data_IF_405421084243
#
_entry.id   IF_405421084243
#
_cell.length_a   1.000
_cell.length_b   1.000
_cell.length_c   1.000
_cell.angle_alpha   90.00
_cell.angle_beta   90.00
_cell.angle_gamma   90.00
#
_symmetry.space_group_name_H-M   'P 1'
#
loop_
_entity.id
_entity.type
_entity.pdbx_description
1 polymer ?
#
# COMPACT_ATOMS: atom_id res chain seq x y z
N UNK A 1 19.69 -21.41 5.39
CA UNK A 1 19.05 -20.24 6.07
C UNK A 1 17.44 -20.56 6.50
N UNK A 2 16.59 -20.62 7.50
CA UNK A 2 15.59 -21.02 7.37
C UNK A 2 14.39 -19.75 7.45
N UNK A 3 13.79 -19.48 6.28
CA UNK A 3 12.77 -18.45 6.25
C UNK A 3 11.49 -18.83 6.33
N UNK A 4 10.55 -18.11 7.04
CA UNK A 4 8.97 -18.34 7.31
C UNK A 4 8.35 -16.91 6.50
N UNK A 5 7.66 -17.13 5.72
CA UNK A 5 6.71 -16.20 4.87
C UNK A 5 5.04 -16.70 5.23
N UNK A 6 4.91 -15.68 5.87
CA UNK A 6 3.57 -15.49 6.80
C UNK A 6 2.52 -14.96 5.24
N UNK A 7 1.60 -15.67 4.97
CA UNK A 7 0.81 -15.53 3.78
C UNK A 7 -0.54 -15.19 4.37
N UNK A 8 -1.55 -14.90 3.34
CA UNK A 8 -2.65 -14.39 3.75
C UNK A 8 -3.61 -14.76 2.61
N UNK A 9 -4.58 -15.36 2.54
CA UNK A 9 -5.48 -15.52 1.69
C UNK A 9 -6.71 -14.91 1.60
N UNK A 10 -7.10 -14.52 0.27
CA UNK A 10 -7.41 -13.00 0.05
C UNK A 10 -8.80 -12.91 -1.17
N UNK A 11 -9.62 -12.50 -1.03
CA UNK A 11 -10.10 -12.50 -2.60
C UNK A 11 -9.65 -12.48 -3.20
N UNK A 12 -9.88 -12.59 -4.99
CA UNK A 12 -9.36 -11.96 -6.15
C UNK A 12 -9.96 -10.05 -6.20
N UNK A 13 -8.80 -9.56 -6.66
CA UNK A 13 -9.41 -7.86 -7.22
C UNK A 13 -10.76 -8.29 -8.03
N UNK A 14 -11.21 -8.93 -9.37
CA UNK A 14 -12.16 -8.72 -9.55
C UNK A 14 -13.11 -9.43 -8.78
N UNK A 15 -13.42 -9.87 -7.43
CA UNK A 15 -14.60 -10.36 -6.52
C UNK A 15 -15.27 -9.15 -6.24
N UNK A 16 -16.60 -9.00 -6.36
CA UNK A 16 -17.73 -7.91 -6.01
C UNK A 16 -17.87 -8.59 -4.69
N UNK A 17 -17.94 -6.95 -4.34
CA UNK A 17 -17.77 -6.82 -2.69
C UNK A 17 -18.87 -5.62 -2.61
N UNK A 18 -19.87 -6.09 -1.54
CA UNK A 18 -20.91 -5.24 -1.26
C UNK A 18 -21.28 -5.23 0.52
N UNK A 19 -21.69 -4.06 1.03
CA UNK A 19 -22.24 -3.68 2.28
C UNK A 19 -23.50 -5.13 1.88
N UNK A 20 -23.59 -5.99 3.59
CA UNK A 20 -24.07 -6.74 3.94
C UNK A 20 -25.91 -5.56 3.79
N UNK A 21 -26.98 -6.54 3.75
CA UNK A 21 -27.64 -6.05 3.62
C UNK A 21 -28.57 -5.24 4.86
N UNK A 22 -27.94 -5.33 6.10
CA UNK A 22 -28.02 -4.65 7.11
C UNK A 22 -27.13 -3.62 7.74
N UNK A 23 -25.74 -3.78 6.58
CA UNK A 23 -24.80 -2.37 6.63
C UNK A 23 -24.20 -3.01 8.07
N UNK A 24 -23.96 -4.31 8.74
CA UNK A 24 -23.03 -4.31 9.36
C UNK A 24 -21.71 -5.05 9.31
N UNK A 25 -21.88 -5.33 8.04
CA UNK A 25 -20.58 -6.13 7.30
C UNK A 25 -20.57 -5.89 6.17
N UNK A 26 -19.72 -6.84 5.15
CA UNK A 26 -19.23 -7.20 3.98
C UNK A 26 -19.83 -8.28 3.33
N UNK A 27 -20.30 -8.35 2.65
CA UNK A 27 -20.67 -9.69 1.54
C UNK A 27 -19.38 -9.68 0.18
N UNK A 28 -18.65 -10.58 0.60
CA UNK A 28 -17.57 -11.09 -0.47
C UNK A 28 -18.19 -12.15 -1.44
N UNK A 29 -18.66 -12.03 -2.70
CA UNK A 29 -18.62 -12.88 -3.78
C UNK A 29 -17.36 -13.91 -4.16
N UNK A 30 -17.38 -14.88 -3.22
CA UNK A 30 -15.77 -15.67 -3.53
C UNK A 30 -15.97 -16.66 -4.67
N UNK A 31 -15.16 -15.75 -6.06
CA UNK A 31 -14.85 -15.57 -7.09
C UNK A 31 -13.13 -16.21 -6.59
N UNK A 32 -13.01 -17.12 -6.77
CA UNK A 32 -11.39 -17.53 -6.63
C UNK A 32 -10.58 -16.87 -5.17
N UNK A 33 -10.50 -17.69 -4.24
CA UNK A 33 -9.66 -17.05 -3.44
C UNK A 33 -8.09 -17.27 -3.65
N UNK A 34 -6.90 -16.37 -3.27
CA UNK A 34 -6.13 -16.42 -3.83
C UNK A 34 -4.81 -15.82 -2.52
N UNK A 35 -3.49 -16.23 -2.72
CA UNK A 35 -2.32 -15.57 -1.72
C UNK A 35 -2.45 -14.08 -2.32
N UNK A 36 -2.16 -13.44 -1.03
CA UNK A 36 -2.00 -12.15 -1.53
C UNK A 36 -1.01 -11.53 -2.39
N UNK A 37 -1.26 -10.66 -3.28
CA UNK A 37 -0.10 -10.03 -3.98
C UNK A 37 1.29 -9.88 -3.48
N UNK A 38 1.31 -9.00 -2.31
CA UNK A 38 2.10 -8.67 -1.60
C UNK A 38 3.28 -9.52 -1.07
N UNK A 39 2.29 -11.19 -0.46
CA UNK A 39 3.04 -11.73 -0.06
C UNK A 39 3.66 -13.11 -1.52
N UNK A 40 2.73 -13.10 -2.15
CA UNK A 40 3.47 -13.59 -3.49
C UNK A 40 4.50 -13.01 -3.56
N UNK A 41 4.95 -11.69 -3.85
CA UNK A 41 6.39 -11.02 -3.94
C UNK A 41 6.98 -10.92 -3.12
N UNK A 42 6.38 -11.25 -1.86
CA UNK A 42 7.56 -11.27 -0.74
C UNK A 42 8.07 -13.40 -0.34
N UNK A 43 6.81 -14.37 -1.66
CA UNK A 43 7.31 -15.44 -1.24
C UNK A 43 8.49 -15.82 -2.60
N UNK A 44 8.15 -15.03 -3.55
CA UNK A 44 9.12 -15.09 -4.82
C UNK A 44 10.80 -14.64 -4.28
N UNK A 45 10.91 -13.71 -3.34
CA UNK A 45 12.10 -13.10 -2.90
C UNK A 45 12.64 -14.10 -1.87
N UNK A 46 11.69 -14.90 -0.69
CA UNK A 46 12.55 -15.89 -0.43
C UNK A 46 12.92 -16.93 -1.37
N UNK A 47 12.03 -17.55 -2.00
CA UNK A 47 12.74 -18.33 -2.89
C UNK A 47 14.15 -18.42 -4.06
N UNK A 48 13.93 -17.01 -3.91
CA UNK A 48 15.27 -16.81 -4.96
C UNK A 48 16.39 -16.41 -4.17
N UNK A 49 16.76 -17.14 -2.52
CA UNK A 49 17.90 -17.01 -1.70
C UNK A 49 18.05 -18.67 -1.88
N UNK A 50 19.15 -18.75 -2.46
CA UNK A 50 19.87 -19.68 -2.47
C UNK A 50 20.15 -20.99 -1.44
N UNK A 51 19.74 -21.78 -1.60
CA UNK A 51 19.82 -22.79 -0.58
C UNK A 51 18.70 -22.55 0.79
N UNK A 52 17.83 -21.62 0.64
CA UNK A 52 17.06 -21.19 1.87
C UNK A 52 15.83 -22.33 1.54
N UNK A 53 15.62 -22.57 3.33
CA UNK A 53 14.72 -23.71 3.69
C UNK A 53 13.19 -22.68 3.95
N UNK A 54 12.77 -22.12 2.76
CA UNK A 54 11.23 -22.00 3.03
C UNK A 54 9.89 -22.83 3.58
N UNK A 55 9.06 -22.36 4.41
CA UNK A 55 7.99 -22.24 5.15
C UNK A 55 7.42 -21.31 4.92
N UNK A 56 5.76 -21.50 4.38
CA UNK A 56 4.96 -21.17 4.39
C UNK A 56 3.59 -20.72 5.22
N UNK A 57 3.44 -19.65 5.72
CA UNK A 57 2.64 -19.93 6.95
C UNK A 57 0.91 -19.38 6.93
N UNK A 58 0.02 -19.53 6.90
CA UNK A 58 -1.09 -18.96 6.81
C UNK A 58 -2.23 -19.37 8.01
N UNK A 59 -2.57 -18.16 8.41
CA UNK A 59 -3.92 -18.40 9.62
C UNK A 59 -5.25 -17.99 8.96
N UNK A 60 -5.62 -19.16 8.60
CA UNK A 60 -6.93 -19.58 7.93
C UNK A 60 -7.77 -20.85 7.60
N UNK A 61 -9.26 -20.65 7.63
CA UNK A 61 -9.44 -21.61 7.16
C UNK A 61 -9.86 -23.06 6.21
N UNK A 62 -10.48 -23.52 6.14
CA UNK A 62 -10.15 -25.04 5.36
C UNK A 62 -10.79 -24.32 3.89
N UNK A 63 -11.50 -22.89 3.39
CA UNK A 63 -11.82 -22.66 2.42
C UNK A 63 -10.54 -22.56 1.50
N UNK A 64 -9.65 -21.35 2.59
CA UNK A 64 -8.20 -21.16 1.91
C UNK A 64 -7.31 -22.17 1.34
N UNK A 65 -7.34 -23.45 1.95
CA UNK A 65 -6.48 -24.38 1.74
C UNK A 65 -5.92 -25.04 0.06
N UNK A 66 -7.03 -24.51 -0.56
CA UNK A 66 -6.67 -24.68 -1.83
C UNK A 66 -5.52 -23.39 -2.42
N UNK A 67 -6.07 -22.22 -2.22
CA UNK A 67 -4.94 -20.89 -2.26
C UNK A 67 -3.60 -20.94 -2.40
N UNK A 68 -3.44 -21.65 -0.93
CA UNK A 68 -2.15 -21.95 -0.02
C UNK A 68 -1.69 -23.27 -1.07
N UNK A 69 -2.01 -23.89 -2.52
CA UNK A 69 -1.51 -25.08 -2.99
C UNK A 69 -0.43 -23.82 -3.88
N UNK A 70 -0.30 -23.04 -4.34
CA UNK A 70 0.44 -22.02 -5.24
C UNK A 70 1.95 -21.96 -4.03
N UNK A 71 1.66 -22.00 -2.95
CA UNK A 71 3.17 -21.99 -2.31
C UNK A 71 3.99 -23.38 -2.48
N UNK A 72 3.05 -23.69 -2.29
CA UNK A 72 3.43 -25.21 -2.96
C UNK A 72 4.48 -25.75 -3.80
N UNK A 73 3.44 -25.20 -4.74
CA UNK A 73 4.01 -24.91 -6.63
C UNK A 73 5.42 -24.32 -7.28
N UNK A 74 5.49 -23.13 -6.04
CA UNK A 74 6.33 -22.25 -5.70
C UNK A 74 7.65 -22.82 -5.96
N UNK A 75 7.34 -23.94 -4.98
CA UNK A 75 8.51 -24.68 -4.49
C UNK A 75 8.88 -24.64 -2.90
N UNK A 76 8.01 -24.20 -2.35
CA UNK A 76 8.03 -23.71 -0.71
C UNK A 76 8.39 -25.50 0.07
N UNK A 77 9.20 -25.30 0.82
CA UNK A 77 10.14 -26.29 1.52
C UNK A 77 8.32 -27.21 2.24
N UNK A 78 8.08 -26.35 3.14
CA UNK A 78 6.46 -26.75 3.70
C UNK A 78 5.41 -26.14 3.81
N UNK A 79 4.53 -25.92 3.77
CA UNK A 79 3.26 -25.01 3.51
C UNK A 79 2.16 -25.47 4.95
N UNK A 80 2.26 -24.41 5.98
CA UNK A 80 1.50 -24.64 7.43
C UNK A 80 0.50 -24.25 7.22
N UNK A 81 -0.67 -24.12 7.65
CA UNK A 81 -2.75 -23.88 7.97
C UNK A 81 -2.90 -23.66 9.50
N UNK A 82 -2.75 -22.73 10.24
CA UNK A 82 -3.47 -23.27 11.04
C UNK A 82 -4.56 -22.58 10.81
N UNK A 83 -5.42 -23.69 11.11
CA UNK A 83 -6.92 -23.86 11.18
C UNK A 83 -7.49 -22.98 12.32
N UNK A 84 -7.62 -21.79 12.10
CA UNK A 84 -8.13 -20.84 12.28
C UNK A 84 -8.95 -19.65 12.30
N UNK A 85 -9.58 -19.09 11.89
CA UNK A 85 -10.45 -17.70 11.43
C UNK A 85 -9.13 -16.29 11.77
N UNK A 86 -9.26 -15.28 11.22
CA UNK A 86 -7.94 -14.49 10.76
C UNK A 86 -8.83 -12.77 10.92
N UNK A 87 -9.58 -13.02 12.01
CA UNK A 87 -10.64 -11.78 12.57
C UNK A 87 -10.07 -10.20 12.43
N UNK A 88 -8.62 -10.47 12.82
CA UNK A 88 -7.52 -8.97 12.36
C UNK A 88 -6.55 -9.72 12.48
N UNK A 89 -6.04 -8.72 12.54
CA UNK A 89 -4.14 -8.38 12.07
C UNK A 89 -3.94 -9.70 14.09
N UNK A 90 -4.72 -8.83 15.05
CA UNK A 90 -3.59 -9.05 16.04
C UNK A 90 -4.15 -10.73 16.51
N UNK A 91 -5.48 -11.49 15.91
CA UNK A 91 -5.59 -12.70 15.63
C UNK A 91 -4.55 -13.47 15.15
N UNK A 92 -4.24 -12.98 13.93
CA UNK A 92 -3.32 -13.74 13.07
C UNK A 92 -1.76 -13.75 13.22
N UNK A 93 -1.37 -12.50 14.05
CA UNK A 93 -0.22 -12.19 14.60
C UNK A 93 0.08 -13.26 15.81
N UNK A 94 -1.01 -13.48 16.80
CA UNK A 94 -1.13 -13.99 17.90
C UNK A 94 -0.70 -15.65 17.70
N UNK A 95 -1.27 -16.16 16.85
CA UNK A 95 -1.42 -17.53 16.02
C UNK A 95 -0.11 -17.73 15.47
N UNK A 96 0.43 -17.18 14.90
CA UNK A 96 1.80 -16.95 14.48
C UNK A 96 3.30 -16.62 15.20
N UNK A 97 2.53 -16.15 16.04
CA UNK A 97 3.59 -15.70 17.13
C UNK A 97 3.73 -17.29 18.12
N UNK A 98 2.65 -17.96 18.07
CA UNK A 98 2.68 -19.11 19.06
C UNK A 98 3.31 -20.32 18.02
N UNK A 99 2.89 -19.81 16.79
CA UNK A 99 3.90 -21.39 15.88
C UNK A 99 5.23 -20.98 16.31
N UNK A 100 5.86 -19.73 15.94
CA UNK A 100 7.48 -19.06 16.68
C UNK A 100 7.92 -19.63 17.28
N UNK A 101 6.92 -19.33 18.52
CA UNK A 101 7.66 -20.23 19.44
C UNK A 101 7.80 -21.47 19.73
N UNK A 102 7.69 -22.45 19.29
CA UNK A 102 7.89 -23.77 19.04
C UNK A 102 8.98 -24.03 17.43
N UNK A 103 9.11 -23.20 16.72
CA UNK A 103 10.03 -23.26 15.63
C UNK A 103 10.81 -22.22 15.55
N UNK A 104 12.28 -22.70 15.24
CA UNK A 104 13.11 -21.94 15.00
C UNK A 104 13.55 -21.54 13.19
N UNK A 105 13.46 -20.00 13.07
CA UNK A 105 13.60 -19.22 11.76
C UNK A 105 14.61 -18.34 12.06
N UNK A 106 15.13 -17.77 10.91
CA UNK A 106 16.68 -17.12 11.14
C UNK A 106 15.52 -15.87 10.34
N UNK A 107 15.06 -15.66 9.50
CA UNK A 107 14.17 -14.58 9.12
C UNK A 107 11.96 -15.00 9.09
N UNK A 108 11.80 -13.93 9.39
CA UNK A 108 10.42 -13.87 9.08
C UNK A 108 9.66 -12.92 8.16
N UNK A 109 9.53 -13.02 7.01
CA UNK A 109 9.01 -12.20 6.08
C UNK A 109 7.47 -11.75 5.73
N UNK A 110 7.19 -10.73 5.67
CA UNK A 110 5.74 -10.72 6.01
C UNK A 110 5.60 -9.32 5.16
N UNK A 111 4.54 -9.51 3.92
CA UNK A 111 4.35 -8.45 2.79
C UNK A 111 3.63 -7.30 3.57
N UNK A 112 4.10 -5.88 3.77
CA UNK A 112 3.75 -5.05 5.01
C UNK A 112 2.10 -4.72 4.56
N UNK A 113 1.72 -5.19 3.78
CA UNK A 113 0.09 -4.65 3.56
C UNK A 113 -0.66 -5.82 3.41
N UNK A 114 -0.21 -7.27 3.57
CA UNK A 114 -1.00 -8.29 3.56
C UNK A 114 -1.84 -9.25 4.67
N UNK A 115 -1.97 -8.43 5.81
CA UNK A 115 -2.95 -9.10 6.37
C UNK A 115 -4.37 -8.67 7.05
N UNK A 116 -3.99 -7.13 6.95
CA UNK A 116 -4.95 -6.55 7.85
C UNK A 116 -5.84 -5.30 6.86
N UNK A 117 -6.27 -5.75 5.86
CA UNK A 117 -6.83 -4.59 4.29
C UNK A 117 -5.83 -3.42 4.42
N UNK A 118 -4.80 -3.90 4.59
CA UNK A 118 -3.61 -3.13 4.16
C UNK A 118 -3.57 -1.86 4.89
N UNK A 119 -3.43 -2.24 6.52
CA UNK A 119 -3.30 -0.92 7.51
C UNK A 119 -1.85 -1.07 8.13
N UNK A 120 -1.06 -2.69 7.74
CA UNK A 120 0.49 -2.62 7.98
C UNK A 120 0.84 -2.70 9.49
N UNK A 121 -0.62 -3.41 10.28
CA UNK A 121 -0.33 -3.52 11.63
C UNK A 121 0.28 -5.35 12.03
N UNK A 122 -0.27 -5.72 11.33
CA UNK A 122 0.27 -7.32 11.25
C UNK A 122 1.93 -7.72 11.69
N UNK A 123 2.70 -7.37 11.16
CA UNK A 123 4.07 -7.06 11.70
C UNK A 123 4.48 -6.66 12.89
N UNK A 124 3.86 -5.65 13.53
CA UNK A 124 4.14 -4.58 14.58
C UNK A 124 3.66 -5.95 15.48
N UNK A 125 2.34 -6.14 15.45
CA UNK A 125 1.86 -7.16 16.58
C UNK A 125 2.37 -8.32 16.06
N UNK A 126 2.65 -8.78 15.30
CA UNK A 126 3.78 -10.08 15.31
C UNK A 126 5.08 -9.84 15.93
N UNK A 127 5.59 -8.49 16.06
CA UNK A 127 6.90 -8.31 16.49
C UNK A 127 6.52 -8.40 18.54
N UNK A 128 5.47 -7.46 19.02
CA UNK A 128 5.53 -7.47 19.95
C UNK A 128 4.68 -8.90 20.79
N UNK A 129 4.18 -9.54 19.90
CA UNK A 129 3.81 -10.81 20.63
C UNK A 129 4.82 -11.97 20.22
N UNK A 130 5.93 -12.26 19.81
CA UNK A 130 6.79 -13.41 19.19
C UNK A 130 8.01 -12.73 20.07
N UNK A 131 8.37 -11.11 20.45
CA UNK A 131 9.68 -10.74 21.03
C UNK A 131 10.22 -10.52 19.96
N UNK A 132 10.12 -10.90 18.71
CA UNK A 132 11.38 -10.77 17.63
C UNK A 132 11.61 -9.05 17.14
N UNK A 133 12.78 -8.46 16.82
CA UNK A 133 12.84 -7.38 16.36
C UNK A 133 12.22 -7.35 15.03
N UNK A 134 11.47 -5.88 14.40
CA UNK A 134 11.33 -5.63 13.25
C UNK A 134 11.78 -4.42 12.25
N UNK A 135 12.10 -4.97 11.21
CA UNK A 135 12.61 -4.05 10.28
C UNK A 135 11.71 -3.68 9.08
N UNK A 136 10.85 -2.46 9.13
CA UNK A 136 10.05 -2.10 8.26
C UNK A 136 10.27 -1.42 7.14
N UNK A 137 9.63 -1.45 6.04
CA UNK A 137 9.91 -0.98 4.79
C UNK A 137 11.18 -1.83 3.91
N UNK A 138 11.53 -3.07 4.26
CA UNK A 138 12.56 -3.86 3.68
C UNK A 138 12.13 -3.85 2.12
N UNK A 139 12.72 -3.65 1.34
CA UNK A 139 13.05 -3.34 -0.67
C UNK A 139 14.10 -4.47 -1.18
N UNK A 140 15.12 -4.93 0.09
CA UNK A 140 16.18 -5.98 -1.17
C UNK A 140 16.39 -6.69 0.25
N UNK A 141 16.54 -7.73 0.60
CA UNK A 141 17.81 -8.65 1.70
C UNK A 141 18.52 -9.68 0.94
N UNK A 142 20.05 -9.59 1.59
CA UNK A 142 21.14 -10.78 0.83
C UNK A 142 21.88 -11.19 2.59
N UNK A 143 21.98 -11.88 2.40
CA UNK A 143 23.11 -12.64 3.16
C UNK A 143 24.63 -12.10 3.65
N UNK A 144 24.89 -11.56 4.75
CA UNK A 144 25.95 -10.94 4.88
C UNK A 144 26.82 -11.66 6.36
N UNK A 145 27.43 -12.45 5.42
CA UNK A 145 28.48 -12.44 7.00
C UNK A 145 27.87 -13.05 8.35
N UNK A 146 28.06 -12.11 9.41
CA UNK A 146 27.38 -12.49 10.47
C UNK A 146 25.97 -11.45 10.38
N UNK A 147 25.29 -11.75 9.91
CA UNK A 147 23.96 -11.05 9.69
C UNK A 147 23.40 -11.03 8.72
N UNK A 148 22.76 -10.11 8.08
CA UNK A 148 22.01 -9.82 6.77
C UNK A 148 21.88 -8.57 6.36
N UNK A 149 22.35 -8.32 4.97
CA UNK A 149 22.44 -6.98 4.64
C UNK A 149 20.81 -6.75 4.06
N UNK A 150 20.41 -5.32 4.35
CA UNK A 150 19.01 -5.49 3.97
C UNK A 150 18.43 -4.10 3.52
N UNK A 151 17.89 -3.50 2.48
CA UNK A 151 18.13 -2.44 1.79
C UNK A 151 16.64 -2.21 2.41
N UNK A 152 16.44 -0.48 2.75
CA UNK A 152 15.12 -0.16 3.44
C UNK A 152 15.21 1.24 3.03
N UNK A 153 13.91 1.06 2.54
CA UNK A 153 13.33 2.74 2.07
C UNK A 153 12.66 3.04 2.77
N UNK A 154 12.51 4.26 3.79
CA UNK A 154 12.14 5.37 4.59
C UNK A 154 11.22 6.76 4.15
N UNK A 155 10.60 7.20 4.47
CA UNK A 155 10.53 8.85 3.78
C UNK A 155 10.91 9.98 3.71
N UNK A 156 12.46 9.31 4.28
CA UNK A 156 13.77 10.50 4.11
C UNK A 156 14.73 9.79 3.14
N UNK A 157 15.09 8.43 3.24
CA UNK A 157 16.05 7.98 2.89
C UNK A 157 15.78 6.51 1.78
N UNK A 158 16.67 6.03 1.60
CA UNK A 158 17.01 4.89 1.24
C UNK A 158 18.34 4.09 1.58
N UNK A 159 18.51 3.25 2.76
CA UNK A 159 19.24 2.90 3.50
C UNK A 159 19.33 1.14 2.98
N UNK A 160 20.58 1.30 3.07
CA UNK A 160 21.38 -0.28 3.25
C UNK A 160 21.46 -0.46 4.52
N UNK A 161 21.96 -1.39 4.66
CA UNK A 161 22.24 -1.65 6.61
C UNK A 161 22.65 -3.29 6.70
N UNK A 162 23.33 -3.17 7.63
CA UNK A 162 23.61 -4.86 8.40
C UNK A 162 22.72 -5.15 9.64
N UNK A 163 22.22 -5.77 9.74
CA UNK A 163 21.54 -6.45 11.02
C UNK A 163 21.40 -7.93 11.31
N UNK A 164 21.06 -7.96 12.37
CA UNK A 164 21.12 -9.62 13.05
C UNK A 164 19.78 -10.40 12.86
N UNK A 165 20.11 -11.64 12.68
CA UNK A 165 19.01 -12.57 13.13
C UNK A 165 18.91 -12.84 14.21
N UNK A 166 17.64 -13.99 15.45
CA UNK A 166 16.49 -13.54 13.71
C UNK A 166 15.48 -12.23 13.85
N UNK A 167 15.44 -12.02 12.88
CA UNK A 167 14.36 -10.74 12.42
C UNK A 167 12.73 -10.60 11.88
N UNK A 168 11.93 -10.10 11.98
CA UNK A 168 10.99 -9.60 10.80
C UNK A 168 11.37 -8.75 10.11
N UNK A 169 11.11 -8.92 8.67
CA UNK A 169 10.67 -8.25 7.88
C UNK A 169 9.61 -7.59 7.60
N UNK A 170 9.30 -6.30 7.09
CA UNK A 170 8.21 -5.90 6.88
C UNK A 170 8.90 -5.48 5.37
N UNK A 171 8.03 -6.29 4.10
CA UNK A 171 8.44 -6.33 3.24
C UNK A 171 8.14 -5.59 2.04
N UNK A 172 7.88 -4.21 1.66
CA UNK A 172 7.34 -3.50 0.57
C UNK A 172 7.48 -4.27 -0.72
N UNK A 173 6.47 -3.65 -1.84
CA UNK A 173 6.64 -3.82 -3.37
C UNK A 173 7.34 -4.07 -3.68
N UNK A 174 8.48 -3.49 -3.38
CA UNK A 174 9.65 -3.30 -4.40
C UNK A 174 10.74 -4.48 -3.76
N UNK A 175 10.25 -5.38 -2.95
CA UNK A 175 11.09 -6.57 -2.45
C UNK A 175 11.15 -7.57 -3.56
N UNK A 176 10.37 -7.81 -4.51
CA UNK A 176 10.57 -8.58 -5.95
C UNK A 176 9.78 -8.35 -6.89
N UNK A 177 10.58 -7.71 -7.96
CA UNK A 177 10.05 -7.30 -9.42
C UNK A 177 8.93 -8.12 -9.94
N UNK A 178 7.53 -7.49 -10.06
CA UNK A 178 6.34 -8.67 -10.15
C UNK A 178 6.21 -8.88 -11.62
N UNK A 179 7.38 -8.87 -12.57
CA UNK A 179 7.56 -9.29 -13.79
C UNK A 179 8.24 -10.33 -13.99
N UNK A 180 8.93 -10.63 -12.56
CA UNK A 180 9.91 -11.68 -12.38
C UNK A 180 9.17 -12.63 -11.61
N UNK A 181 8.25 -12.53 -11.29
CA UNK A 181 7.24 -13.51 -10.27
C UNK A 181 7.29 -14.82 -10.85
N UNK A 182 7.69 -15.78 -10.59
CA UNK A 182 7.68 -17.08 -11.35
C UNK A 182 6.28 -17.63 -11.64
N UNK A 183 5.50 -17.89 -12.62
CA UNK A 183 4.16 -18.21 -12.36
C UNK A 183 4.10 -20.01 -12.94
N UNK A 184 4.04 -20.79 -11.61
CA UNK A 184 3.54 -22.11 -12.06
C UNK A 184 2.69 -22.83 -13.11
N UNK A 185 3.20 -23.61 -13.80
CA UNK A 185 2.45 -24.58 -14.83
C UNK A 185 1.24 -25.13 -14.10
N UNK A 186 0.17 -25.48 -15.16
CA UNK A 186 -1.63 -26.17 -14.47
C UNK A 186 -0.75 -27.40 -13.93
N UNK A 187 -0.11 -28.28 -14.51
CA UNK A 187 0.41 -29.72 -13.93
C UNK A 187 1.27 -28.95 -12.55
N UNK A 188 2.06 -28.47 -12.77
CA UNK A 188 2.32 -27.81 -11.27
C UNK A 188 1.32 -27.55 -9.74
N UNK A 189 0.48 -26.63 -10.44
CA UNK A 189 -0.68 -26.44 -9.77
C UNK A 189 -1.59 -27.74 -9.52
N UNK A 190 -1.64 -28.54 -10.44
CA UNK A 190 -2.49 -29.75 -10.09
C UNK A 190 -2.01 -30.75 -8.96
N UNK A 191 -0.22 -30.75 -9.06
CA UNK A 191 0.39 -31.84 -8.52
C UNK A 191 0.68 -31.55 -7.25
N UNK A 192 0.61 -29.90 -7.10
CA UNK A 192 0.72 -29.39 -5.54
C UNK A 192 -0.35 -29.48 -4.50
N UNK A 193 -1.30 -29.31 -5.47
CA UNK A 193 -2.92 -29.39 -4.71
C UNK A 193 -3.49 -30.78 -4.28
N UNK A 194 -2.54 -31.93 -5.06
CA UNK A 194 -2.37 -33.22 -4.36
C UNK A 194 -1.81 -33.34 -2.61
N UNK A 195 -0.58 -32.19 -2.30
CA UNK A 195 -0.46 -32.05 -1.24
C UNK A 195 -0.89 -31.52 -0.53
N UNK A 196 -1.97 -31.49 0.40
CA UNK A 196 -2.63 -31.02 1.52
C UNK A 196 -0.96 -29.81 2.23
N UNK A 197 -1.78 -28.70 2.50
CA UNK A 197 -0.95 -28.26 3.78
C UNK A 197 -0.71 -29.27 5.07
N UNK A 198 -0.13 -28.63 5.83
CA UNK A 198 0.10 -28.95 7.34
C UNK A 198 -0.93 -28.25 8.36
N UNK A 199 -1.58 -28.85 8.93
CA UNK A 199 -3.31 -28.18 9.08
C UNK A 199 -2.67 -28.20 10.80
N UNK A 200 -2.21 -27.37 11.74
CA UNK A 200 -2.17 -27.22 13.30
C UNK A 200 -3.82 -26.62 13.38
N UNK A 201 -3.94 -27.50 14.64
CA UNK A 201 -5.13 -27.02 15.50
C UNK A 201 -4.91 -25.94 16.12
N UNK A 202 -5.23 -24.77 16.28
CA UNK A 202 -4.48 -23.58 17.37
C UNK A 202 -5.24 -24.62 18.87
N UNK A 203 -4.69 -24.05 20.17
CA UNK A 203 -4.79 -25.04 21.34
C UNK A 203 -5.77 -23.74 22.12
N UNK A 204 -5.52 -21.98 21.76
CA UNK A 204 -6.53 -21.29 22.23
C UNK A 204 -7.04 -20.14 20.96
N UNK A 205 -8.62 -19.93 20.93
CA UNK A 205 -8.62 -19.09 20.11
C UNK A 205 -8.62 -17.23 20.98
N UNK A 206 -7.60 -16.46 19.87
CA UNK A 206 -7.85 -14.97 20.16
C UNK A 206 -9.14 -14.25 19.18
N UNK A 207 -9.44 -13.64 20.60
CA UNK A 207 -10.28 -12.77 20.89
C UNK A 207 -9.26 -11.39 19.79
N UNK A 208 -10.74 -10.95 18.16
CA UNK A 208 -10.02 -9.69 18.11
C UNK A 208 -10.18 -8.40 18.67
N UNK A 209 -8.87 -7.37 18.57
CA UNK A 209 -8.52 -6.36 19.46
C UNK A 209 -9.02 -5.17 18.30
N UNK A 210 -9.63 -5.57 17.12
CA UNK A 210 -9.86 -4.43 16.28
C UNK A 210 -11.59 -5.19 15.86
N UNK A 211 -12.77 -4.41 16.13
CA UNK A 211 -14.57 -4.47 15.38
C UNK A 211 -14.48 -3.20 14.16
N UNK A 212 -14.83 -4.10 13.34
CA UNK A 212 -15.04 -2.98 11.73
C UNK A 212 -16.61 -3.26 12.11
N UNK A 213 -17.07 -2.13 11.89
CA UNK A 213 -18.67 -2.00 11.74
C UNK A 213 -18.95 -0.76 10.83
N UNK A 214 -20.47 -0.55 10.75
CA UNK A 214 -21.12 0.16 9.68
C UNK A 214 -19.96 0.66 8.48
N UNK A 215 -20.55 -0.42 7.44
CA UNK A 215 -19.29 -0.40 5.95
C UNK A 215 -20.54 0.29 5.23
N UNK A 216 -20.24 1.63 4.58
CA UNK A 216 -20.77 2.55 3.95
C UNK A 216 -19.63 2.70 2.34
N UNK A 217 -20.56 3.29 1.36
CA UNK A 217 -19.82 3.33 0.27
C UNK A 217 -19.36 4.46 0.24
N UNK A 218 -18.38 4.46 -0.74
CA UNK A 218 -17.27 6.28 -0.75
C UNK A 218 -18.34 6.89 -1.17
N UNK A 219 -18.91 8.42 -0.04
CA UNK A 219 -19.13 9.19 -0.97
C UNK A 219 -19.72 9.64 -2.56
N UNK A 220 -20.45 9.80 -2.14
CA UNK A 220 -20.88 9.91 -4.52
C UNK A 220 -20.56 11.40 -4.53
N UNK A 221 -19.20 11.81 -4.79
CA UNK A 221 -18.96 13.82 -4.95
C UNK A 221 -20.66 13.89 -5.92
N UNK A 222 -20.52 15.61 -6.29
CA UNK A 222 -21.05 16.50 -6.78
C UNK A 222 -20.62 16.36 -8.10
N UNK A 223 -21.15 16.52 -9.12
CA UNK A 223 -20.33 16.28 -10.87
C UNK A 223 -19.20 17.35 -10.47
N UNK A 224 -18.26 17.15 -11.07
CA UNK A 224 -17.27 18.10 -11.18
C UNK A 224 -16.75 19.40 -11.74
N UNK A 225 -16.80 20.56 -11.38
CA UNK A 225 -16.96 21.63 -11.88
C UNK A 225 -16.04 22.22 -12.94
N UNK A 226 -15.94 22.44 -14.13
CA UNK A 226 -15.26 22.89 -15.09
C UNK A 226 -14.75 24.12 -15.17
N UNK A 227 -14.08 25.09 -15.20
CA UNK A 227 -13.24 25.54 -15.48
C UNK A 227 -12.23 26.10 -17.11
N UNK A 228 -12.42 27.04 -17.46
CA UNK A 228 -12.21 27.67 -18.81
C UNK A 228 -10.85 28.47 -18.45
N UNK A 229 -10.08 29.19 -19.68
CA UNK A 229 -8.79 29.04 -19.24
C UNK A 229 -9.22 31.11 -18.79
N UNK A 230 -10.00 31.53 -19.10
CA UNK A 230 -10.44 33.07 -18.59
C UNK A 230 -10.53 33.08 -17.48
N UNK A 231 -10.98 31.51 -16.46
CA UNK A 231 -11.07 31.68 -15.07
C UNK A 231 -10.09 30.93 -14.30
N UNK A 232 -8.73 30.90 -14.56
CA UNK A 232 -7.45 29.99 -14.30
C UNK A 232 -7.28 31.24 -13.06
N UNK A 233 -7.17 32.42 -13.32
CA UNK A 233 -7.14 33.54 -11.09
C UNK A 233 -8.01 32.83 -10.50
N UNK A 234 -9.39 32.62 -10.88
CA UNK A 234 -10.01 31.83 -9.49
C UNK A 234 -10.07 30.26 -9.71
N UNK A 235 -9.17 30.36 -9.66
CA UNK A 235 -9.14 28.52 -10.19
C UNK A 235 -7.54 28.06 -9.04
N UNK A 236 -6.84 29.27 -9.53
CA UNK A 236 -5.25 29.83 -8.56
C UNK A 236 -5.59 30.36 -7.05
N UNK A 237 -6.91 31.20 -7.38
CA UNK A 237 -7.49 31.51 -5.32
C UNK A 237 -7.51 30.27 -4.90
N UNK A 238 -8.53 29.34 -5.65
CA UNK A 238 -8.83 27.78 -4.69
C UNK A 238 -8.03 26.85 -4.49
N UNK A 239 -6.80 27.09 -5.46
CA UNK A 239 -5.67 26.42 -5.08
C UNK A 239 -4.70 27.12 -3.76
N UNK A 240 -4.87 28.35 -3.61
CA UNK A 240 -3.86 28.98 -2.48
C UNK A 240 -4.96 28.70 -1.48
N UNK A 241 -5.86 29.07 -1.58
CA UNK A 241 -7.12 28.77 -0.57
C UNK A 241 -6.81 27.78 0.44
N UNK A 242 -6.53 26.67 -0.05
CA UNK A 242 -6.05 25.24 0.23
C UNK A 242 -5.05 24.75 0.88
N UNK A 243 -3.55 25.86 0.43
CA UNK A 243 -2.80 25.68 1.06
C UNK A 243 -2.52 26.35 2.32
N UNK A 244 -3.37 27.68 2.75
CA UNK A 244 -3.16 28.18 3.88
C UNK A 244 -3.96 28.39 5.35
N UNK A 245 -4.66 26.96 4.81
CA UNK A 245 -5.56 26.98 5.83
C UNK A 245 -5.34 25.46 6.46
N UNK A 246 -5.88 25.56 7.84
CA UNK A 246 -6.04 24.22 8.53
C UNK A 246 -6.25 23.07 7.57
N UNK A 247 -5.59 21.71 8.09
CA UNK A 247 -5.95 20.33 7.09
C UNK A 247 -6.97 20.19 8.26
N UNK A 248 -8.25 19.89 7.35
CA UNK A 248 -8.95 19.43 8.29
C UNK A 248 -8.46 18.08 8.57
N UNK A 249 -9.05 17.62 10.27
CA UNK A 249 -8.73 16.13 10.07
C UNK A 249 -9.77 15.36 9.85
N UNK A 250 -9.53 15.06 8.25
CA UNK A 250 -10.22 13.79 7.69
C UNK A 250 -10.07 12.56 8.43
N UNK A 251 -9.38 12.42 10.08
CA UNK A 251 -9.96 11.28 10.64
C UNK A 251 -11.28 11.96 11.46
N UNK A 252 -11.90 12.87 11.07
CA UNK A 252 -13.22 13.12 11.62
C UNK A 252 -14.19 12.23 10.92
N UNK A 253 -13.90 11.12 10.23
CA UNK A 253 -14.23 10.19 9.34
C UNK A 253 -13.42 8.88 10.18
N UNK A 254 -13.94 8.67 11.08
CA UNK A 254 -13.54 6.80 11.71
C UNK A 254 -13.62 6.18 10.68
N UNK A 255 -13.85 5.98 9.80
CA UNK A 255 -13.86 5.32 8.34
C UNK A 255 -12.97 5.30 8.02
N UNK A 256 -12.17 3.88 7.81
CA UNK A 256 -11.26 3.43 7.11
C UNK A 256 -11.69 2.95 5.76
N UNK A 257 -10.76 3.06 4.46
CA UNK A 257 -11.17 2.57 3.55
C UNK A 257 -10.74 0.74 3.59
N UNK A 258 -11.18 0.16 3.21
CA UNK A 258 -11.31 -1.29 3.06
C UNK A 258 -12.02 -2.41 1.79
N UNK A 259 -11.16 -3.09 1.71
CA UNK A 259 -11.77 -3.94 0.20
C UNK A 259 -11.06 -2.83 -0.76
N UNK A 260 -9.78 -2.46 -1.22
CA UNK A 260 -9.40 -1.06 -1.86
C UNK A 260 -10.07 -0.30 -1.99
N UNK A 261 -10.74 0.42 -1.21
CA UNK A 261 -11.26 1.56 -1.05
C UNK A 261 -12.76 1.96 -1.88
N UNK A 262 -13.23 0.14 -2.11
CA UNK A 262 -14.69 0.07 -2.63
C UNK A 262 -15.42 0.17 -1.25
N UNK A 263 -15.16 0.31 0.07
CA UNK A 263 -15.91 0.08 0.86
C UNK A 263 -15.48 1.09 2.20
N UNK A 264 -15.86 2.03 2.87
CA UNK A 264 -15.76 2.22 4.39
C UNK A 264 -15.79 1.36 4.95
N UNK A 265 -14.92 1.29 6.22
CA UNK A 265 -15.49 0.73 7.18
C UNK A 265 -15.02 1.47 8.97
N UNK A 266 -16.12 1.58 9.55
CA UNK A 266 -15.76 2.38 11.10
C UNK A 266 -15.23 1.17 11.92
N UNK A 267 -13.97 1.69 12.75
CA UNK A 267 -13.32 0.57 13.23
C UNK A 267 -13.10 1.01 14.51
N UNK A 268 -13.34 0.28 15.95
CA UNK A 268 -13.23 0.26 17.31
C UNK A 268 -12.19 -0.24 17.62
N UNK A 269 -11.06 -0.31 18.34
CA UNK A 269 -9.92 -1.17 18.99
C UNK A 269 -9.00 -0.29 18.86
N UNK A 270 -7.86 -0.87 19.82
CA UNK A 270 -6.49 -0.20 20.15
C UNK A 270 -5.59 -0.52 18.79
N UNK A 271 -4.60 0.26 18.19
CA UNK A 271 -4.00 0.35 17.58
C UNK A 271 -2.98 -0.58 17.34
N UNK A 272 -2.24 -0.86 16.66
CA UNK A 272 -1.05 -2.18 16.89
C UNK A 272 -0.18 -1.04 17.76
N UNK A 273 0.66 -1.76 18.60
CA UNK A 273 1.78 -1.28 19.35
C UNK A 273 2.86 -0.89 18.24
N UNK A 274 4.25 -0.08 18.79
CA UNK A 274 5.42 -0.29 18.06
C UNK A 274 5.95 -1.15 17.91
N UNK A 275 6.56 -1.76 16.89
CA UNK A 275 7.70 -2.72 16.42
C UNK A 275 8.87 -2.71 17.45
N UNK A 276 9.42 -3.87 17.97
CA UNK A 276 11.03 -3.56 18.48
C UNK A 276 11.78 -3.39 17.59
N UNK A 277 12.51 -2.06 17.40
CA UNK A 277 13.49 -1.60 17.02
C UNK A 277 14.74 -2.53 16.76
N UNK A 278 15.48 -3.05 15.94
CA UNK A 278 16.41 -3.91 15.68
C UNK A 278 17.35 -3.19 16.31
N UNK A 279 18.91 -3.79 16.54
CA UNK A 279 20.48 -3.09 16.31
C UNK A 279 20.55 -3.40 14.93
N UNK A 280 21.21 -1.96 14.14
CA UNK A 280 21.73 -2.40 12.65
C UNK A 280 22.55 -1.52 12.49
N UNK A 281 23.93 -1.68 11.73
CA UNK A 281 24.46 -0.80 11.02
C UNK A 281 24.22 -0.40 9.59
N UNK A 282 24.56 1.39 9.46
CA UNK A 282 24.34 1.28 8.09
C UNK A 282 25.01 1.94 7.53
N UNK A 283 24.82 1.07 6.50
CA UNK A 283 26.50 0.72 5.45
C UNK A 283 26.08 1.75 3.95
N UNK A 284 24.97 2.39 4.03
CA UNK A 284 24.73 3.61 2.84
C UNK A 284 23.48 4.20 3.25
N UNK A 285 23.39 5.23 3.59
CA UNK A 285 22.51 6.21 3.19
C UNK A 285 22.58 7.04 1.87
N UNK A 286 20.85 7.27 1.29
CA UNK A 286 21.23 8.26 -0.20
C UNK A 286 20.02 8.80 0.68
N UNK A 287 20.31 10.00 1.29
CA UNK A 287 19.00 10.84 1.15
C UNK A 287 18.08 11.05 -0.15
N UNK A 288 16.60 10.87 0.10
CA UNK A 288 16.09 11.33 -1.01
C UNK A 288 15.97 12.83 -0.91
N UNK A 289 16.06 13.70 -1.64
CA UNK A 289 15.56 15.26 -1.77
C UNK A 289 14.42 15.35 -1.06
N UNK A 290 14.49 16.45 0.15
CA UNK A 290 13.70 16.79 1.39
C UNK A 290 12.03 17.26 0.52
N UNK A 291 11.36 16.18 -0.50
CA UNK A 291 9.78 15.82 -0.37
C UNK A 291 9.16 16.14 0.42
N UNK A 292 8.46 16.81 0.68
CA UNK A 292 7.35 17.11 1.92
C UNK A 292 6.67 15.64 1.85
N UNK A 293 6.86 14.83 2.99
CA UNK A 293 6.06 13.51 3.24
C UNK A 293 4.42 13.71 2.21
N UNK A 294 4.02 12.49 1.80
CA UNK A 294 2.73 12.62 1.09
C UNK A 294 1.95 12.47 2.10
N UNK A 295 1.70 11.95 3.52
CA UNK A 295 0.83 12.33 4.47
C UNK A 295 0.74 13.44 4.89
N UNK A 296 1.23 13.83 5.15
CA UNK A 296 1.22 15.08 6.04
C UNK A 296 0.95 16.62 5.23
N UNK A 297 1.63 16.39 3.83
CA UNK A 297 1.42 17.20 2.60
C UNK A 297 0.18 18.05 2.57
N UNK A 298 -0.35 19.65 2.70
CA UNK A 298 -1.66 19.76 2.70
C UNK A 298 -2.03 19.73 1.01
N UNK A 299 -0.94 20.02 0.22
CA UNK A 299 -1.46 20.22 -1.05
C UNK A 299 -0.21 18.90 -2.06
N UNK A 300 -0.56 17.93 -2.53
CA UNK A 300 -0.05 17.19 -3.48
C UNK A 300 -0.44 16.93 -5.17
N UNK A 301 0.56 17.42 -5.46
CA UNK A 301 0.72 17.89 -7.10
C UNK A 301 0.96 16.62 -7.70
N UNK A 302 0.11 16.13 -8.23
CA UNK A 302 0.47 15.01 -9.30
C UNK A 302 0.49 14.68 -10.62
N UNK A 303 1.40 13.76 -11.44
CA UNK A 303 1.83 13.50 -12.47
C UNK A 303 1.53 12.17 -13.44
N UNK A 304 0.69 12.16 -14.17
CA UNK A 304 0.24 10.75 -14.56
C UNK A 304 0.95 10.52 -16.38
N UNK A 305 0.79 9.31 -16.77
CA UNK A 305 1.57 8.91 -18.26
C UNK A 305 1.43 10.14 -19.03
N UNK A 306 0.07 10.60 -19.14
CA UNK A 306 -0.88 11.70 -20.13
C UNK A 306 -0.37 13.24 -20.03
N UNK A 307 0.59 13.35 -18.91
CA UNK A 307 1.40 14.28 -18.48
C UNK A 307 2.05 14.97 -19.10
N UNK A 308 2.82 13.88 -20.13
CA UNK A 308 4.00 14.17 -20.61
C UNK A 308 5.35 14.46 -19.85
N UNK A 309 6.71 14.68 -20.74
CA UNK A 309 7.67 14.92 -19.62
C UNK A 309 7.97 16.74 -19.46
N UNK A 310 7.07 17.05 -20.25
CA UNK A 310 7.27 18.89 -20.14
C UNK A 310 6.22 19.35 -18.93
N UNK A 311 5.29 18.52 -18.38
CA UNK A 311 4.57 19.25 -17.12
C UNK A 311 5.14 18.84 -16.03
N UNK A 312 6.49 17.99 -15.79
CA UNK A 312 6.63 18.10 -14.35
C UNK A 312 7.88 19.21 -13.96
N UNK A 313 8.31 19.65 -14.23
CA UNK A 313 9.01 20.96 -14.09
C UNK A 313 7.46 22.14 -13.43
N UNK A 314 6.37 22.15 -14.33
CA UNK A 314 5.36 22.59 -13.55
C UNK A 314 4.79 22.26 -12.01
N UNK A 315 5.20 20.72 -11.99
CA UNK A 315 4.57 19.81 -10.86
C UNK A 315 5.28 20.28 -10.30
N UNK A 316 6.43 20.49 -10.17
CA UNK A 316 7.45 20.40 -9.31
C UNK A 316 7.65 22.06 -8.38
N UNK A 317 7.42 22.64 -9.64
CA UNK A 317 7.35 24.06 -9.26
C UNK A 317 6.00 24.75 -8.26
N UNK A 318 4.65 23.92 -8.76
CA UNK A 318 3.61 24.17 -8.17
C UNK A 318 4.02 23.64 -6.56
N UNK A 319 4.23 22.86 -6.91
CA UNK A 319 4.00 21.57 -4.92
C UNK A 319 5.07 22.63 -4.27
N UNK A 320 6.51 23.31 -4.75
CA UNK A 320 7.42 23.76 -3.86
C UNK A 320 6.66 25.04 -3.47
N UNK A 321 6.32 25.72 -4.41
CA UNK A 321 5.59 27.10 -4.00
C UNK A 321 4.41 27.26 -3.18
N UNK A 322 3.66 25.85 -2.80
CA UNK A 322 2.56 25.85 -2.48
C UNK A 322 3.07 25.22 -0.27
N UNK A 323 4.39 25.07 -0.68
CA UNK A 323 5.00 23.90 0.73
C UNK A 323 3.93 22.57 0.59
N UNK A 324 3.81 22.13 -0.77
CA UNK A 324 3.16 20.69 -0.84
C UNK A 324 4.31 19.51 -1.23
N UNK A 325 3.57 18.66 -1.32
CA UNK A 325 4.64 17.60 -2.38
C UNK A 325 4.19 17.35 -3.41
N UNK A 326 5.12 16.06 -4.55
CA UNK A 326 5.19 15.58 -5.47
C UNK A 326 4.87 14.43 -5.40
N UNK A 327 3.12 13.72 -5.99
CA UNK A 327 3.26 12.23 -6.29
C UNK A 327 2.88 11.75 -7.98
N UNK A 328 3.06 10.83 -8.06
CA UNK A 328 2.85 10.34 -9.50
C UNK A 328 2.27 8.48 -9.37
N UNK A 329 1.57 8.14 -10.89
CA UNK A 329 0.88 7.38 -11.01
C UNK A 329 1.98 6.00 -10.92
N UNK A 330 1.32 4.77 -10.58
CA UNK A 330 1.99 3.95 -10.90
C UNK A 330 2.96 3.48 -12.36
N UNK A 331 2.06 3.95 -13.60
CA UNK A 331 3.07 3.74 -14.74
C UNK A 331 4.34 4.66 -14.59
N UNK A 332 4.21 6.09 -14.19
CA UNK A 332 5.29 6.88 -14.07
C UNK A 332 6.28 5.86 -13.29
N UNK A 333 6.60 5.79 -12.04
CA UNK A 333 7.46 5.34 -11.47
C UNK A 333 8.22 4.22 -11.75
N UNK A 334 7.22 3.33 -12.80
CA UNK A 334 7.51 2.54 -13.10
C UNK A 334 8.29 2.29 -14.52
N UNK A 335 7.95 3.78 -15.19
CA UNK A 335 9.25 4.36 -16.29
C UNK A 335 10.46 4.39 -15.51
N UNK A 336 10.85 4.36 -14.42
CA UNK A 336 11.55 5.41 -14.25
C UNK A 336 11.89 6.68 -13.41
N UNK A 337 10.77 7.17 -14.37
CA UNK A 337 11.10 9.06 -14.16
C UNK A 337 10.72 9.62 -13.00
N UNK A 338 9.89 8.84 -11.57
CA UNK A 338 9.90 9.11 -10.87
C UNK A 338 10.12 7.93 -9.72
N UNK A 339 10.43 8.43 -8.24
CA UNK A 339 10.37 7.21 -7.38
C UNK A 339 9.29 6.72 -6.48
N UNK A 340 9.34 5.50 -6.39
CA UNK A 340 8.32 4.62 -5.61
C UNK A 340 7.83 5.31 -4.45
N UNK A 341 8.14 5.93 -3.76
CA UNK A 341 8.25 7.09 -2.29
C UNK A 341 7.23 8.53 -2.78
N UNK A 342 7.17 8.40 -4.18
CA UNK A 342 6.24 9.11 -5.09
C UNK A 342 4.86 9.01 -5.55
N UNK A 343 4.55 7.67 -5.03
CA UNK A 343 3.62 6.61 -5.97
C UNK A 343 2.31 6.75 -5.01
N UNK A 344 1.12 7.20 -5.68
CA UNK A 344 0.13 7.15 -5.03
C UNK A 344 -0.89 6.33 -5.74
N UNK A 345 -1.51 5.93 -4.78
CA UNK A 345 -3.20 4.75 -5.03
C UNK A 345 -3.23 3.44 -3.79
N UNK A 346 -3.76 2.38 -4.39
CA UNK A 346 -3.56 1.30 -3.70
C UNK A 346 -2.80 0.71 -3.26
N UNK A 347 -2.29 0.64 -4.10
CA UNK A 347 -0.14 0.08 -4.39
C UNK A 347 0.40 0.88 -3.90
N UNK A 348 0.81 2.22 -3.46
CA UNK A 348 1.07 3.16 -2.94
C UNK A 348 1.40 4.16 -1.90
N UNK A 349 1.65 4.87 -2.17
CA UNK A 349 1.04 5.29 -0.88
C UNK A 349 -0.54 5.94 -0.48
N UNK A 350 -1.21 6.23 0.61
CA UNK A 350 -2.75 6.45 0.51
C UNK A 350 -2.59 7.91 1.31
N UNK A 351 -2.92 8.74 0.77
CA UNK A 351 -2.71 9.99 1.16
C UNK A 351 -4.47 11.00 1.01
N UNK A 352 -4.12 12.12 2.48
CA UNK A 352 -5.58 12.71 2.39
C UNK A 352 -5.11 14.24 2.56
N UNK A 353 -4.73 14.88 0.97
CA UNK A 353 -4.41 16.21 1.29
C UNK A 353 -5.71 17.02 1.13
N UNK A 354 -5.60 18.06 1.75
CA UNK A 354 -6.82 19.24 1.14
C UNK A 354 -6.72 19.55 -0.12
N UNK A 355 -5.83 19.59 -0.74
CA UNK A 355 -6.19 19.75 -2.60
C UNK A 355 -5.16 18.69 -3.16
N UNK A 356 -5.47 17.82 -3.84
CA UNK A 356 -5.33 16.64 -4.47
C UNK A 356 -4.94 17.58 -6.15
N UNK A 357 -4.00 17.79 -7.04
CA UNK A 357 -3.98 18.07 -8.46
C UNK A 357 -3.73 17.06 -8.86
N UNK A 358 -4.65 16.13 -10.07
CA UNK A 358 -4.55 14.81 -10.54
C UNK A 358 -4.09 15.36 -12.42
N UNK A 359 -2.76 16.02 -12.72
CA UNK A 359 -2.47 15.54 -13.87
C UNK A 359 -2.12 15.38 -14.46
N UNK A 360 -2.63 15.10 -16.28
CA UNK A 360 -2.53 13.91 -17.00
C UNK A 360 -2.72 12.31 -16.85
N UNK A 361 -3.82 12.31 -15.21
CA UNK A 361 -4.31 10.93 -14.73
C UNK A 361 -5.07 10.16 -15.33
N UNK A 362 -5.65 8.96 -15.61
CA UNK A 362 -6.75 8.51 -15.82
C UNK A 362 -8.07 8.32 -15.46
N UNK A 363 -7.64 7.86 -13.94
CA UNK A 363 -8.31 7.74 -13.30
C UNK A 363 -8.56 6.24 -12.31
N UNK A 364 -7.83 5.67 -13.26
CA UNK A 364 -8.06 4.05 -12.61
C UNK A 364 -8.29 3.87 -11.30
N UNK A 365 -8.93 2.69 -10.63
CA UNK A 365 -9.59 2.54 -9.27
C UNK A 365 -8.23 2.37 -8.42
N UNK A 366 -7.25 1.85 -8.75
CA UNK A 366 -6.59 1.62 -8.05
C UNK A 366 -5.63 2.95 -7.47
N UNK A 367 -5.67 3.57 -8.50
CA UNK A 367 -5.12 5.10 -8.37
C UNK A 367 -5.97 5.95 -7.63
N UNK A 368 -7.16 6.11 -7.52
CA UNK A 368 -8.50 6.50 -7.42
C UNK A 368 -8.52 6.15 -5.61
N UNK A 369 -8.25 4.74 -5.07
CA UNK A 369 -7.66 4.41 -4.11
C UNK A 369 -7.15 4.89 -2.86
N UNK A 370 -5.74 4.98 -3.73
CA UNK A 370 -5.15 6.60 -2.78
C UNK A 370 -5.11 7.62 -2.51
N UNK A 371 -5.95 8.87 -3.39
CA UNK A 371 -6.47 9.63 -3.30
C UNK A 371 -8.02 9.99 -3.06
N UNK A 372 -9.05 9.23 -2.69
CA UNK A 372 -10.29 9.46 -2.49
C UNK A 372 -10.85 10.00 -1.20
N UNK A 373 -9.29 10.07 -0.62
CA UNK A 373 -9.99 10.91 0.76
C UNK A 373 -9.61 11.94 0.91
N UNK A 374 -8.81 13.12 -0.01
CA UNK A 374 -8.58 14.32 -0.34
C UNK A 374 -9.69 15.30 -0.47
N UNK A 375 -9.93 16.28 0.00
CA UNK A 375 -10.62 16.75 0.73
C UNK A 375 -11.42 17.70 -0.69
N UNK A 376 -10.20 17.88 -1.66
CA UNK A 376 -11.08 18.34 -2.64
C UNK A 376 -9.59 18.01 -3.90
N UNK A 377 -10.30 17.73 -4.59
CA UNK A 377 -9.32 17.00 -6.13
C UNK A 377 -9.37 17.88 -7.45
N UNK A 378 -8.59 18.28 -7.89
CA UNK A 378 -8.51 19.33 -9.13
C UNK A 378 -7.70 18.07 -10.39
N UNK A 379 -8.68 17.63 -11.25
CA UNK A 379 -8.11 16.77 -12.60
C UNK A 379 -7.81 17.81 -13.47
N UNK A 380 -6.77 17.83 -14.40
CA UNK A 380 -6.28 17.96 -15.32
C UNK A 380 -6.12 16.71 -16.62
N UNK A 381 -6.63 17.45 -17.86
CA UNK A 381 -6.97 15.87 -18.42
C UNK A 381 -7.22 16.27 -19.85
N UNK A 382 -6.75 16.07 -21.03
CA UNK A 382 -7.03 16.18 -22.44
C UNK A 382 -8.16 15.36 -22.70
N UNK A 383 -8.90 14.42 -21.99
CA UNK A 383 -10.00 13.59 -22.59
C UNK A 383 -10.89 14.45 -21.42
N UNK A 384 -11.95 14.34 -22.29
CA UNK A 384 -12.68 15.40 -21.55
C UNK A 384 -14.05 14.47 -20.78
N UNK A 385 -13.93 13.16 -20.96
CA UNK A 385 -14.60 11.74 -20.50
C UNK A 385 -13.68 10.89 -19.39
N UNK A 386 -12.55 11.57 -19.23
CA UNK A 386 -11.38 10.86 -18.35
C UNK A 386 -12.30 10.66 -17.03
N UNK A 387 -12.18 8.99 -16.86
CA UNK A 387 -12.60 8.52 -15.12
C UNK A 387 -12.18 9.34 -13.80
N UNK A 388 -11.17 10.08 -14.48
CA UNK A 388 -11.21 11.05 -13.54
C UNK A 388 -11.29 11.70 -12.56
N UNK A 389 -12.75 12.42 -13.80
CA UNK A 389 -13.73 13.37 -13.72
C UNK A 389 -14.67 13.15 -12.53
N UNK A 390 -15.24 11.77 -12.44
CA UNK A 390 -16.19 11.35 -11.82
C UNK A 390 -15.61 11.47 -9.95
N UNK A 391 -14.36 11.43 -9.78
CA UNK A 391 -13.92 11.63 -8.42
C UNK A 391 -13.25 13.16 -8.10
N UNK A 392 -13.35 13.90 -9.16
CA UNK A 392 -12.86 15.29 -8.88
C UNK A 392 -13.75 16.65 -8.54
N UNK A 393 -13.62 17.41 -7.94
CA UNK A 393 -14.14 18.50 -7.59
C UNK A 393 -14.42 19.65 -8.49
N UNK A 394 -13.15 19.66 -9.06
CA UNK A 394 -12.60 20.55 -10.29
C UNK A 394 -12.24 19.89 -11.32
N UNK A 395 -12.77 20.43 -12.64
CA UNK A 395 -11.99 19.87 -14.02
C UNK A 395 -11.61 20.97 -14.82
N UNK A 396 -10.07 20.84 -15.32
CA UNK A 396 -10.22 21.35 -16.64
C UNK A 396 -9.55 20.76 -17.62
N UNK A 397 -10.09 20.55 -18.81
CA UNK A 397 -9.89 19.72 -20.17
C UNK A 397 -8.61 20.57 -20.95
N UNK A 398 -7.64 20.25 -21.08
CA UNK A 398 -6.38 20.74 -21.94
C UNK A 398 -5.38 19.89 -21.56
N UNK A 399 -4.27 20.55 -22.34
CA UNK A 399 -2.92 19.92 -21.61
C UNK A 399 -2.51 20.19 -20.51
N UNK A 400 -1.64 19.44 -19.73
CA UNK A 400 -1.13 19.43 -18.40
C UNK A 400 -0.37 20.41 -18.16
N UNK A 401 0.75 20.11 -19.45
CA UNK A 401 1.99 21.48 -19.35
C UNK A 401 1.85 22.33 -19.56
N UNK A 402 0.44 22.36 -20.56
CA UNK A 402 0.18 24.29 -20.75
C UNK A 402 -0.91 24.84 -19.28
N UNK A 403 -2.26 24.33 -19.10
CA UNK A 403 -2.95 23.99 -17.90
C UNK A 403 -1.59 24.83 -17.13
N UNK A 404 -1.05 23.85 -16.35
CA UNK A 404 -0.46 24.05 -14.83
C UNK A 404 1.10 25.11 -15.02
N UNK A 405 1.77 25.11 -16.17
CA UNK A 405 2.64 26.08 -16.59
C UNK A 405 1.98 27.96 -16.57
N UNK A 406 0.51 27.88 -17.54
CA UNK A 406 -0.09 29.12 -16.76
C UNK A 406 -0.47 29.34 -15.05
N UNK A 407 -1.28 28.22 -14.61
CA UNK A 407 -1.37 28.25 -13.52
C UNK A 407 -0.19 28.96 -12.38
N UNK A 408 1.16 28.40 -12.77
CA UNK A 408 2.54 28.60 -12.04
C UNK A 408 2.48 29.84 -12.00
N UNK A 409 2.48 30.16 -12.95
CA UNK A 409 2.38 31.88 -13.42
C UNK A 409 1.78 32.70 -12.88
N UNK A 410 0.44 32.14 -12.48
CA UNK A 410 -0.32 33.17 -11.95
C UNK A 410 0.10 33.34 -10.09
N UNK A 411 0.12 31.80 -9.52
CA UNK A 411 0.17 31.18 -8.52
C UNK A 411 1.67 32.60 -8.29
N UNK A 412 2.36 32.12 -8.75
CA UNK A 412 3.89 33.03 -8.04
C UNK A 412 3.65 34.15 -8.27
N UNK A 413 2.63 35.18 -9.41
CA UNK A 413 2.46 36.98 -9.03
C UNK A 413 1.48 36.50 -7.14
N UNK A 414 0.61 36.21 -7.01
CA UNK A 414 0.10 36.22 -6.02
C UNK A 414 1.01 35.91 -5.19
N UNK A 415 1.62 35.22 -5.06
CA UNK A 415 2.62 35.04 -3.25
C UNK A 415 3.39 35.83 -3.54
N UNK A 416 4.20 36.84 -4.53
CA UNK A 416 4.63 37.67 -4.73
C UNK A 416 4.20 39.05 -4.07
N UNK A 417 2.83 39.21 -4.23
CA UNK A 417 1.94 40.46 -3.44
C UNK A 417 1.66 40.42 -2.10
N UNK A 418 1.87 39.04 -1.59
CA UNK A 418 1.23 38.51 0.10
C UNK A 418 2.99 38.99 0.42
#
# INVERSE_FOLDING_TARGET
>A
MKILVTASVVPDIYSVVRPSDDGTGAVVQASSLTVNPADKQTLSKAMSVHGAEVTVLSVAGNDAAGALGLARAMGAFRVVRIDASPADAFCAASHTAEFLAKNDFDLVLCGALSWDYATGEFPRWLSHLSGLPLLDGVSDFSAAGDGFSAERKTDKAVQRIIVKDPLILSCGKDIFPENEIRIPSMREMMTAMRIPAEVIRPSVGFKPEKEFYDYSRPLQKPPVKFFEKEEYERLAEIILSASRGDKMDNAASDAIPVFSGRLYAHVKGADAPEGIVPEFSVVEEISVPAHRNLRDARVVVSGGMGAGLQAWRPIESIACLLDGAVACTRPVYQSGLRGYFEHVGQTGEKIAPRLYIAAGISGALQHVAGIIRSERILAINTDPQAEIFKYADYGVVGDAADVLGALEKILTNMCQRD
#
